data_IF_543709292396
#
_entry.id   IF_543709292396
#
_cell.length_a   1.000
_cell.length_b   1.000
_cell.length_c   1.000
_cell.angle_alpha   90.00
_cell.angle_beta   90.00
_cell.angle_gamma   90.00
#
_symmetry.space_group_name_H-M   'P 1'
#
loop_
_entity.id
_entity.type
_entity.pdbx_description
1 polymer ?
#
# COMPACT_ATOMS: atom_id res chain seq x y z
N UNK A 1 -21.59 2.52 0.07
CA UNK A 1 -21.07 1.95 1.42
C UNK A 1 -19.96 0.94 1.01
N UNK A 2 -18.71 0.81 0.92
CA UNK A 2 -17.86 -0.03 0.73
C UNK A 2 -16.18 -0.44 1.55
N UNK A 3 -16.95 -0.84 2.79
CA UNK A 3 -15.79 -1.68 3.19
C UNK A 3 -15.53 -2.76 2.93
N UNK A 4 -14.81 -2.77 2.40
CA UNK A 4 -13.89 -3.72 1.81
C UNK A 4 -12.26 -3.82 2.16
N UNK A 5 -11.70 -3.60 3.21
CA UNK A 5 -10.45 -3.72 3.58
C UNK A 5 -9.88 -5.09 4.21
N UNK A 6 -10.96 -5.95 4.66
CA UNK A 6 -10.40 -7.17 5.02
C UNK A 6 -9.92 -8.17 4.05
N UNK A 7 -8.70 -7.92 4.12
CA UNK A 7 -7.71 -9.04 3.96
C UNK A 7 -7.38 -9.12 2.08
N UNK A 8 -7.44 -8.16 1.36
CA UNK A 8 -7.49 -8.32 0.11
C UNK A 8 -5.74 -8.36 -0.07
N UNK A 9 -5.23 -9.12 -1.35
CA UNK A 9 -4.14 -9.29 -1.83
C UNK A 9 -3.70 -7.89 -2.55
N UNK A 10 -3.11 -7.42 -1.89
CA UNK A 10 -1.88 -6.33 -2.64
C UNK A 10 -1.79 -6.72 -4.32
N UNK A 11 -2.08 -5.56 -5.11
CA UNK A 11 -1.81 -5.82 -6.92
C UNK A 11 -0.53 -6.35 -7.12
N UNK A 12 0.08 -7.00 -8.41
CA UNK A 12 1.06 -7.14 -8.58
C UNK A 12 1.56 -6.31 -9.69
N UNK A 13 0.69 -5.91 -10.44
CA UNK A 13 1.09 -4.93 -11.61
C UNK A 13 1.87 -3.66 -11.46
N UNK A 14 3.56 -3.57 -12.39
CA UNK A 14 4.56 -2.80 -11.55
C UNK A 14 3.35 -1.37 -11.88
N UNK A 15 3.97 -0.35 -11.35
CA UNK A 15 3.36 0.91 -11.41
C UNK A 15 2.09 1.12 -10.90
N UNK A 16 2.02 -0.17 -10.06
CA UNK A 16 0.23 0.27 -9.43
C UNK A 16 0.78 0.92 -8.51
N UNK A 17 -0.19 1.75 -8.18
CA UNK A 17 0.02 3.10 -6.42
C UNK A 17 -1.48 2.25 -5.87
N UNK A 18 -0.92 1.93 -4.25
CA UNK A 18 -1.93 1.91 -3.37
C UNK A 18 -1.50 3.07 -2.32
N UNK A 19 -2.74 2.79 -1.37
CA UNK A 19 -2.34 3.82 -0.18
C UNK A 19 -2.86 3.13 1.04
N UNK A 20 -1.67 3.17 1.97
CA UNK A 20 -1.96 2.79 3.41
C UNK A 20 -1.62 3.64 4.42
N UNK A 21 -2.19 3.70 5.45
CA UNK A 21 -1.94 4.44 6.78
C UNK A 21 -1.89 6.20 5.72
N UNK A 22 -2.61 6.39 5.08
CA UNK A 22 -2.98 7.51 4.12
C UNK A 22 -1.60 7.93 3.42
N UNK A 23 -0.62 7.19 3.51
CA UNK A 23 0.14 7.40 2.77
C UNK A 23 0.32 6.44 1.26
N UNK A 24 0.91 7.15 0.15
CA UNK A 24 1.16 6.03 -1.58
C UNK A 24 1.95 5.14 -1.12
N UNK A 25 1.92 4.16 -1.73
CA UNK A 25 3.31 3.28 -1.85
C UNK A 25 2.98 2.68 -3.20
N UNK A 26 4.13 2.63 -3.87
CA UNK A 26 4.45 2.09 -5.54
C UNK A 26 4.69 0.83 -5.59
N UNK A 27 4.44 -0.46 -6.56
CA UNK A 27 4.86 -2.02 -6.47
C UNK A 27 6.03 -1.35 -7.70
N UNK A 28 7.33 -1.50 -7.48
CA UNK A 28 8.71 -1.82 -7.77
C UNK A 28 9.48 -3.40 -7.49
N UNK A 29 9.64 -3.71 -8.97
CA UNK A 29 10.66 -5.22 -8.95
C UNK A 29 9.89 -6.13 -7.35
N UNK A 30 9.09 -6.28 -6.86
CA UNK A 30 8.11 -7.11 -6.08
C UNK A 30 8.31 -6.23 -4.56
N UNK A 31 7.97 -4.83 -4.52
CA UNK A 31 8.02 -4.08 -3.47
C UNK A 31 7.42 -3.47 -3.42
N UNK A 32 6.81 -2.62 -2.48
CA UNK A 32 5.93 -1.51 -1.80
C UNK A 32 6.65 -0.78 -1.65
N UNK A 33 7.21 0.46 -2.28
CA UNK A 33 8.16 1.84 -2.09
C UNK A 33 6.98 2.96 -1.88
N UNK A 34 7.31 3.56 -0.61
CA UNK A 34 7.03 4.89 -0.22
C UNK A 34 7.38 5.21 0.92
N UNK A 35 6.54 5.99 1.78
CA UNK A 35 7.79 6.66 2.96
C UNK A 35 6.95 6.15 4.26
N UNK A 36 7.43 6.55 5.16
CA UNK A 36 6.70 6.18 7.04
C UNK A 36 6.17 7.49 7.26
N UNK A 37 5.89 7.32 8.22
CA UNK A 37 5.40 8.89 9.01
C UNK A 37 5.71 9.61 9.28
N UNK A 38 7.37 9.89 9.09
CA UNK A 38 8.43 10.44 9.58
C UNK A 38 9.18 10.96 7.93
N UNK A 39 8.17 10.40 6.92
CA UNK A 39 8.79 10.93 5.49
C UNK A 39 9.96 10.23 5.09
N UNK A 40 10.56 9.51 5.77
CA UNK A 40 11.42 8.13 5.24
C UNK A 40 11.59 7.17 4.77
N UNK A 41 12.36 7.24 3.10
CA UNK A 41 12.11 5.78 2.64
C UNK A 41 11.56 4.49 3.07
N UNK A 42 10.95 3.34 2.90
CA UNK A 42 10.37 2.36 3.34
C UNK A 42 10.27 1.57 2.22
N UNK A 43 10.47 0.49 2.91
CA UNK A 43 9.88 -0.66 1.38
C UNK A 43 9.29 -1.94 2.50
N UNK A 44 7.67 -2.07 1.79
CA UNK A 44 7.38 -2.88 2.52
C UNK A 44 7.00 -4.22 1.70
N UNK A 45 6.68 -5.74 1.99
CA UNK A 45 6.14 -6.54 1.53
C UNK A 45 4.88 -6.65 0.84
N UNK A 46 3.81 -7.36 0.30
CA UNK A 46 2.78 -7.77 0.18
C UNK A 46 2.08 -8.14 1.53
N UNK A 47 2.75 -9.06 2.30
CA UNK A 47 2.08 -9.13 3.86
C UNK A 47 2.33 -7.53 4.72
N UNK A 48 3.56 -6.85 5.10
CA UNK A 48 3.24 -5.88 5.13
C UNK A 48 2.06 -5.14 5.16
N UNK A 49 1.79 -4.53 3.71
CA UNK A 49 0.76 -3.79 3.30
C UNK A 49 -0.56 -4.45 3.62
N UNK A 50 -0.88 -6.02 3.84
CA UNK A 50 -2.08 -6.91 3.87
C UNK A 50 -2.40 -6.41 5.61
N UNK A 51 -1.67 -6.59 6.12
CA UNK A 51 -1.25 -6.38 7.76
C UNK A 51 -1.81 -5.02 8.11
N UNK A 52 -1.03 -3.43 7.47
CA UNK A 52 -1.50 -2.63 7.58
C UNK A 52 -2.61 -2.40 7.02
N UNK A 53 -3.50 -2.89 6.37
CA UNK A 53 -4.88 -2.70 5.16
C UNK A 53 -3.92 -1.38 4.28
N UNK A 54 -4.83 -1.29 3.31
CA UNK A 54 -4.34 -0.72 1.74
C UNK A 54 -5.82 -0.67 1.56
N UNK A 55 -6.15 0.42 0.06
CA UNK A 55 -6.78 1.05 -0.86
C UNK A 55 -6.64 1.66 -1.81
N UNK A 56 -7.23 1.25 -2.91
CA UNK A 56 -6.58 2.05 -4.76
C UNK A 56 -6.74 3.37 -4.37
N UNK A 57 -7.46 3.72 -3.71
CA UNK A 57 -7.86 5.22 -3.42
C UNK A 57 -7.55 6.09 -1.84
N UNK A 58 -7.15 7.49 -2.42
CA UNK A 58 -6.57 7.74 -0.96
C UNK A 58 -7.80 7.76 -0.26
N UNK A 59 -7.91 7.77 1.35
CA UNK A 59 -8.67 8.12 1.84
C UNK A 59 -8.84 9.71 2.10
N UNK A 60 -10.20 10.41 2.10
CA UNK A 60 -10.63 11.69 1.70
C UNK A 60 -10.68 11.96 3.43
#
# INVERSE_FOLDING_TARGET
MSTETEHATPPTTPCTVVWSEGRPYVLESGRWIGTDRRGRPQSLTGADLRRRGWSYRRAS
#
